data_IF_932013283948
#
_entry.id   IF_932013283948
#
_cell.length_a   1.000
_cell.length_b   1.000
_cell.length_c   1.000
_cell.angle_alpha   90.00
_cell.angle_beta   90.00
_cell.angle_gamma   90.00
#
_symmetry.space_group_name_H-M   'P 1'
#
loop_
_entity.id
_entity.type
_entity.pdbx_description
1 polymer ?
#
# COMPACT_ATOMS: atom_id res chain seq x y z
N UNK A 1 -6.28 42.50 3.35
CA UNK A 1 -5.95 44.10 4.33
C UNK A 1 -5.23 44.03 4.94
N UNK A 2 -4.53 42.93 5.87
CA UNK A 2 -3.97 42.86 7.03
C UNK A 2 -1.99 42.50 6.90
N UNK A 3 -1.67 42.29 5.52
CA UNK A 3 -0.29 41.63 5.90
C UNK A 3 0.88 43.12 5.78
N UNK A 4 0.29 44.35 6.11
CA UNK A 4 1.17 45.50 5.62
C UNK A 4 1.50 46.29 6.78
N UNK A 5 1.36 45.97 8.55
CA UNK A 5 1.67 46.31 9.63
C UNK A 5 3.00 45.84 10.36
N UNK A 6 3.52 44.22 10.26
CA UNK A 6 4.46 43.97 10.48
C UNK A 6 5.96 44.61 9.67
N UNK A 7 6.20 45.47 9.36
CA UNK A 7 7.06 46.13 8.82
C UNK A 7 7.81 47.83 9.01
N UNK A 8 6.97 47.82 10.05
CA UNK A 8 7.68 49.15 10.73
C UNK A 8 8.42 48.64 11.93
N UNK A 9 9.56 49.41 12.19
CA UNK A 9 10.39 49.33 13.38
C UNK A 9 11.37 48.11 13.37
N UNK A 10 12.02 48.17 12.13
CA UNK A 10 13.39 47.49 12.60
C UNK A 10 14.36 48.34 11.81
N UNK A 11 14.52 49.72 12.80
CA UNK A 11 15.84 50.28 12.38
C UNK A 11 16.45 51.27 13.59
N UNK A 12 16.71 49.80 14.82
CA UNK A 12 17.40 50.83 16.02
C UNK A 12 18.14 49.77 16.51
N UNK A 13 19.41 49.48 16.65
CA UNK A 13 20.71 48.92 17.14
C UNK A 13 20.93 47.73 16.32
N UNK A 14 22.15 48.18 15.81
CA UNK A 14 22.75 47.32 15.28
C UNK A 14 23.62 46.07 16.50
N UNK A 15 23.49 45.04 16.17
CA UNK A 15 24.81 44.30 16.30
C UNK A 15 24.46 42.78 15.90
N UNK A 16 24.91 42.12 14.77
CA UNK A 16 24.68 41.06 14.18
C UNK A 16 24.54 39.77 15.12
N UNK A 17 24.78 39.70 16.60
CA UNK A 17 24.85 38.56 17.01
C UNK A 17 23.58 38.33 17.84
N UNK A 18 22.79 39.57 18.38
CA UNK A 18 21.75 39.61 18.60
C UNK A 18 20.45 38.85 18.36
N UNK A 19 20.83 39.30 16.57
CA UNK A 19 19.43 38.45 15.77
C UNK A 19 19.82 37.35 15.25
N UNK A 20 21.35 36.52 15.60
CA UNK A 20 21.59 35.44 15.66
C UNK A 20 20.95 34.44 16.39
N UNK A 21 21.16 35.21 17.52
CA UNK A 21 20.40 34.96 19.08
C UNK A 21 18.78 34.41 19.61
N UNK A 22 18.35 35.68 18.50
CA UNK A 22 16.42 36.06 18.39
C UNK A 22 16.11 34.58 17.40
N UNK A 23 17.09 34.65 16.57
CA UNK A 23 16.40 33.60 15.21
C UNK A 23 16.76 32.19 16.26
N UNK A 24 18.22 32.07 16.76
CA UNK A 24 18.12 30.37 17.59
C UNK A 24 16.83 30.29 18.61
N UNK A 25 16.61 31.41 19.20
CA UNK A 25 15.16 31.33 19.88
C UNK A 25 14.11 31.08 19.65
N UNK A 26 13.91 31.70 18.56
CA UNK A 26 13.06 31.36 17.80
C UNK A 26 12.92 29.72 17.19
N UNK A 27 14.02 29.61 16.76
CA UNK A 27 13.90 27.92 16.16
C UNK A 27 14.26 27.15 17.42
N UNK A 28 14.86 27.30 18.78
CA UNK A 28 14.24 27.03 19.78
C UNK A 28 12.36 26.57 20.46
N UNK A 29 12.37 27.81 20.34
CA UNK A 29 10.49 27.23 20.64
C UNK A 29 9.38 26.89 19.39
N UNK A 30 10.16 26.92 18.41
CA UNK A 30 9.53 25.83 17.16
C UNK A 30 9.86 24.53 17.40
N UNK A 31 10.79 24.12 17.70
CA UNK A 31 11.22 22.66 18.17
C UNK A 31 10.60 22.08 20.17
N UNK A 32 9.97 23.31 20.21
CA UNK A 32 9.44 23.12 21.43
C UNK A 32 7.51 22.71 21.18
N UNK A 33 7.78 23.32 19.99
CA UNK A 33 6.06 23.03 19.56
C UNK A 33 5.30 22.14 18.91
N UNK A 34 5.63 21.07 19.02
CA UNK A 34 4.84 20.02 17.99
C UNK A 34 5.16 18.00 19.04
N UNK A 35 5.57 18.36 20.38
CA UNK A 35 4.89 16.70 20.96
C UNK A 35 3.72 16.32 20.97
N UNK A 36 3.01 16.02 19.55
CA UNK A 36 2.46 15.17 19.35
C UNK A 36 2.45 13.85 20.17
N UNK A 37 1.65 13.58 20.77
CA UNK A 37 1.68 12.32 21.63
C UNK A 37 1.64 11.13 20.61
N UNK A 38 2.82 10.33 20.43
CA UNK A 38 3.26 9.24 19.34
C UNK A 38 1.82 7.66 20.18
N UNK A 39 1.28 7.94 19.56
CA UNK A 39 -0.01 7.16 19.91
C UNK A 39 1.07 5.51 20.26
N UNK A 40 0.50 5.28 20.94
CA UNK A 40 1.69 3.89 21.89
C UNK A 40 1.07 2.48 21.30
N UNK A 41 0.21 2.64 20.15
CA UNK A 41 -0.81 1.78 19.69
C UNK A 41 -0.47 1.42 17.83
N UNK A 42 -0.41 0.14 17.54
CA UNK A 42 -0.05 0.28 15.79
C UNK A 42 -1.07 0.62 15.26
N UNK A 43 -0.74 1.82 14.13
CA UNK A 43 -1.77 2.38 12.98
C UNK A 43 -2.72 0.96 12.53
N UNK A 44 -4.11 1.12 13.22
CA UNK A 44 -5.03 -0.05 12.45
C UNK A 44 -5.22 0.53 11.31
N UNK A 45 -5.66 -0.91 10.25
CA UNK A 45 -6.24 -0.93 9.05
C UNK A 45 -7.60 -1.93 9.09
N UNK A 46 -8.13 -1.20 8.80
CA UNK A 46 -9.85 -2.54 8.52
C UNK A 46 -9.76 -3.31 8.07
N UNK A 47 -9.12 -3.00 6.66
CA UNK A 47 -9.04 -4.11 5.59
C UNK A 47 -8.47 -5.16 6.14
N UNK A 48 -7.50 -5.08 7.20
CA UNK A 48 -6.94 -6.28 7.63
C UNK A 48 -6.33 -5.81 8.80
N UNK A 49 -7.03 -6.38 9.98
CA UNK A 49 -7.15 -6.38 11.37
C UNK A 49 -6.30 -6.72 11.92
N UNK A 50 -5.81 -8.11 11.48
CA UNK A 50 -4.82 -9.05 12.46
C UNK A 50 -3.84 -8.70 11.54
N UNK A 51 -3.66 -7.98 10.76
CA UNK A 51 -2.15 -7.79 9.95
C UNK A 51 -1.59 -8.84 9.16
N UNK A 52 -2.39 -9.87 8.84
CA UNK A 52 -2.32 -10.76 7.75
C UNK A 52 -1.14 -10.84 6.55
N UNK A 53 -1.11 -9.59 6.50
CA UNK A 53 -0.18 -9.29 5.96
C UNK A 53 1.72 -9.68 6.07
N UNK A 54 1.60 -9.48 7.59
CA UNK A 54 3.01 -9.95 8.24
C UNK A 54 3.76 -11.38 8.24
N UNK A 55 2.42 -11.68 7.90
CA UNK A 55 2.50 -13.50 8.54
C UNK A 55 3.24 -14.21 6.77
N UNK A 56 2.93 -13.71 5.23
CA UNK A 56 3.13 -13.97 4.48
C UNK A 56 5.05 -13.66 3.55
N UNK A 57 5.11 -14.73 3.36
CA UNK A 57 6.61 -14.57 2.87
C UNK A 57 6.61 -13.93 1.22
N UNK A 58 7.72 -12.83 1.16
CA UNK A 58 7.75 -12.05 -0.69
C UNK A 58 7.01 -12.45 -1.73
N UNK A 59 7.34 -14.31 -1.45
CA UNK A 59 7.18 -14.91 -2.93
C UNK A 59 5.41 -15.08 -3.03
N UNK A 60 4.83 -15.45 -1.77
CA UNK A 60 3.69 -15.04 -1.34
C UNK A 60 2.97 -14.24 -1.83
N UNK A 61 3.25 -13.22 -1.69
CA UNK A 61 2.70 -11.67 -1.78
C UNK A 61 2.74 -11.53 -3.02
N UNK A 62 3.78 -11.53 -3.65
CA UNK A 62 4.12 -11.27 -5.56
C UNK A 62 2.80 -11.87 -6.32
N UNK A 63 2.85 -13.45 -5.82
CA UNK A 63 2.05 -14.03 -6.78
C UNK A 63 0.44 -14.12 -6.58
N UNK A 64 0.29 -13.73 -5.08
CA UNK A 64 -1.31 -13.10 -4.56
C UNK A 64 -1.50 -11.71 -5.37
N UNK A 65 -0.20 -11.07 -5.64
CA UNK A 65 -0.87 -9.33 -6.26
C UNK A 65 -0.61 -9.58 -7.87
N UNK A 66 0.50 -10.53 -8.18
CA UNK A 66 0.07 -10.77 -9.87
C UNK A 66 -1.06 -11.58 -10.16
N UNK A 67 -2.02 -12.98 -9.25
CA UNK A 67 -3.37 -13.12 -9.30
C UNK A 67 -4.39 -12.06 -9.38
N UNK A 68 -4.48 -11.30 -8.19
CA UNK A 68 -5.34 -10.30 -8.19
C UNK A 68 -5.31 -8.96 -9.56
N UNK A 69 -4.15 -8.81 -10.15
CA UNK A 69 -3.90 -7.99 -11.62
C UNK A 69 -4.65 -8.80 -12.61
N UNK A 70 -4.47 -10.47 -12.37
CA UNK A 70 -4.81 -11.05 -13.55
C UNK A 70 -6.48 -10.50 -13.49
N UNK A 71 -6.86 -10.94 -12.21
CA UNK A 71 -8.42 -11.11 -11.94
C UNK A 71 -8.97 -9.68 -12.43
N UNK A 72 -8.75 -8.22 -11.96
CA UNK A 72 -9.04 -7.10 -12.04
C UNK A 72 -8.96 -6.95 -13.50
N UNK A 73 -7.89 -7.04 -14.57
CA UNK A 73 -8.13 -6.68 -15.64
C UNK A 73 -8.43 -7.78 -17.03
N UNK A 74 -8.53 -9.17 -16.38
CA UNK A 74 -9.03 -9.75 -17.35
C UNK A 74 -10.34 -10.75 -17.01
N UNK A 75 -10.69 -11.07 -16.00
CA UNK A 75 -11.58 -11.50 -15.26
C UNK A 75 -12.97 -10.86 -15.08
N UNK A 76 -12.47 -9.51 -14.81
CA UNK A 76 -13.55 -8.54 -14.03
C UNK A 76 -14.15 -8.27 -15.01
N UNK A 77 -13.35 -7.76 -16.72
CA UNK A 77 -14.47 -7.11 -17.62
C UNK A 77 -15.48 -8.10 -18.21
N UNK A 78 -15.44 -9.00 -17.80
CA UNK A 78 -15.96 -10.78 -18.57
C UNK A 78 -17.23 -11.21 -17.97
N UNK A 79 -16.85 -10.96 -16.57
CA UNK A 79 -18.07 -12.03 -15.99
C UNK A 79 -19.19 -11.27 -16.04
N UNK A 80 -19.69 -9.80 -15.88
CA UNK A 80 -21.10 -9.88 -15.95
C UNK A 80 -21.79 -9.94 -17.55
N UNK A 81 -21.36 -10.35 -17.97
CA UNK A 81 -22.07 -10.68 -19.88
C UNK A 81 -22.15 -12.08 -19.38
N UNK A 82 -20.97 -12.72 -19.33
CA UNK A 82 -20.75 -14.15 -19.13
C UNK A 82 -21.59 -14.85 -18.04
N UNK A 83 -21.93 -14.09 -16.94
CA UNK A 83 -22.92 -14.67 -15.83
C UNK A 83 -24.52 -14.83 -16.62
N UNK A 84 -24.44 -13.46 -17.14
CA UNK A 84 -26.11 -13.08 -17.71
C UNK A 84 -26.59 -14.27 -18.72
N UNK A 85 -24.93 -14.85 -19.46
CA UNK A 85 -25.56 -15.56 -20.54
C UNK A 85 -25.01 -16.90 -20.56
N UNK A 86 -24.89 -17.52 -19.44
CA UNK A 86 -24.05 -18.98 -18.91
C UNK A 86 -23.09 -19.05 -19.58
N UNK A 87 -22.68 -18.43 -19.89
CA UNK A 87 -21.38 -18.94 -21.10
C UNK A 87 -20.09 -19.07 -20.27
N UNK A 88 -19.33 -19.77 -20.57
CA UNK A 88 -17.70 -20.16 -20.25
C UNK A 88 -16.33 -19.73 -21.47
N UNK A 89 -15.79 -18.90 -21.31
CA UNK A 89 -14.88 -18.72 -21.85
C UNK A 89 -13.37 -19.40 -21.99
N UNK A 90 -13.27 -20.54 -22.49
CA UNK A 90 -12.61 -21.03 -22.46
C UNK A 90 -11.06 -20.65 -22.60
N UNK A 91 -10.93 -19.58 -22.83
CA UNK A 91 -9.60 -18.64 -22.69
C UNK A 91 -8.41 -18.75 -21.52
N UNK A 92 -10.09 -18.54 -20.53
CA UNK A 92 -9.92 -18.30 -18.97
C UNK A 92 -8.59 -19.32 -18.92
N UNK A 93 -8.88 -20.23 -18.89
CA UNK A 93 -8.30 -22.13 -18.47
C UNK A 93 -6.75 -21.88 -19.18
N UNK A 94 -6.91 -21.41 -20.47
CA UNK A 94 -5.21 -21.10 -21.14
C UNK A 94 -4.24 -20.22 -20.49
N UNK A 95 -5.30 -19.05 -20.26
CA UNK A 95 -4.13 -18.18 -19.56
C UNK A 95 -3.99 -18.40 -17.98
N UNK A 96 -4.88 -19.30 -17.47
CA UNK A 96 -4.81 -19.29 -15.98
C UNK A 96 -3.23 -20.67 -15.68
N UNK A 97 -3.64 -21.68 -17.12
CA UNK A 97 -2.21 -22.30 -17.13
C UNK A 97 -0.94 -21.84 -17.29
N UNK A 98 -0.91 -21.16 -18.11
CA UNK A 98 0.16 -20.23 -18.59
C UNK A 98 0.93 -19.48 -17.16
N UNK A 99 0.09 -18.96 -16.44
CA UNK A 99 0.43 -18.44 -14.99
C UNK A 99 0.96 -19.36 -14.09
N UNK A 100 0.12 -20.90 -14.61
CA UNK A 100 1.18 -21.54 -13.31
C UNK A 100 -0.03 -22.28 -12.51
N UNK A 101 -1.69 -21.22 -12.49
CA UNK A 101 -2.09 -21.31 -11.11
C UNK A 101 -2.99 -22.96 -11.47
N UNK A 102 -2.92 -23.57 -12.66
CA UNK A 102 -3.43 -24.88 -12.12
C UNK A 102 -3.02 -26.17 -11.97
N UNK A 103 -2.82 -26.78 -10.87
CA UNK A 103 -2.44 -27.63 -10.12
C UNK A 103 -1.07 -27.25 -9.53
N UNK A 104 -1.16 -25.84 -9.00
CA UNK A 104 -0.35 -25.22 -8.46
C UNK A 104 0.66 -25.83 -7.31
N UNK A 105 -0.34 -27.00 -6.39
CA UNK A 105 0.50 -27.46 -5.52
C UNK A 105 1.27 -28.59 -5.92
N UNK A 106 1.44 -29.16 -7.35
CA UNK A 106 1.75 -30.16 -7.73
C UNK A 106 3.53 -30.29 -8.14
N UNK A 107 4.28 -31.35 -7.47
CA UNK A 107 5.50 -30.98 -8.09
C UNK A 107 5.88 -31.83 -9.07
N UNK A 108 6.90 -31.00 -10.22
CA UNK A 108 6.60 -32.10 -11.67
C UNK A 108 5.71 -31.67 -12.33
N UNK A 109 5.57 -32.15 -13.67
CA UNK A 109 5.10 -32.23 -14.14
C UNK A 109 4.88 -30.81 -15.82
N UNK A 110 5.40 -29.66 -14.87
CA UNK A 110 5.54 -28.09 -15.42
C UNK A 110 4.38 -27.93 -14.21
N UNK A 111 4.22 -28.16 -13.61
CA UNK A 111 3.20 -27.04 -12.51
C UNK A 111 4.44 -26.26 -11.42
N UNK A 112 3.89 -25.13 -10.58
CA UNK A 112 4.40 -24.16 -9.75
C UNK A 112 4.94 -24.90 -8.56
N UNK A 113 4.42 -26.03 -8.19
CA UNK A 113 5.21 -26.34 -6.74
C UNK A 113 4.79 -25.66 -5.61
N UNK A 114 3.84 -24.85 -5.68
CA UNK A 114 3.81 -23.70 -4.40
C UNK A 114 3.26 -24.27 -3.40
N UNK A 115 3.22 -23.24 -2.22
CA UNK A 115 2.89 -23.64 -0.80
C UNK A 115 1.33 -24.00 -1.06
N UNK A 116 0.77 -24.55 0.20
CA UNK A 116 -0.92 -24.69 0.48
C UNK A 116 -1.46 -23.35 0.74
N UNK A 117 -0.54 -22.28 1.07
CA UNK A 117 -0.70 -20.78 1.45
C UNK A 117 -1.18 -19.91 -0.04
N UNK A 118 0.10 -20.35 -0.48
CA UNK A 118 -0.03 -19.88 -1.92
C UNK A 118 -1.25 -20.13 -2.66
N UNK A 119 -1.74 -21.47 -2.97
CA UNK A 119 -3.08 -21.95 -3.31
C UNK A 119 -4.25 -21.07 -2.35
N UNK A 120 -4.00 -21.21 -1.38
CA UNK A 120 -5.54 -20.58 -0.57
C UNK A 120 -5.41 -19.18 -0.93
N UNK A 121 -4.60 -17.90 -1.07
CA UNK A 121 -4.20 -16.90 -1.32
C UNK A 121 -4.83 -16.45 -2.88
N UNK A 122 -4.56 -17.65 -3.75
CA UNK A 122 -4.74 -17.56 -5.02
C UNK A 122 -5.99 -17.61 -5.64
N UNK A 123 -6.67 -18.46 -4.71
CA UNK A 123 -8.37 -19.31 -4.57
C UNK A 123 -8.91 -18.05 -3.95
N UNK A 124 -8.58 -17.12 -3.18
CA UNK A 124 -9.34 -15.90 -2.29
C UNK A 124 -9.43 -14.75 -3.54
N UNK A 125 -8.17 -14.48 -4.16
CA UNK A 125 -8.44 -13.16 -5.32
C UNK A 125 -9.19 -14.00 -6.71
N UNK A 126 -9.56 -15.12 -6.75
CA UNK A 126 -10.38 -15.17 -8.16
C UNK A 126 -11.78 -15.44 -7.63
N UNK A 127 -12.17 -16.55 -6.45
CA UNK A 127 -13.84 -16.56 -5.87
C UNK A 127 -13.64 -15.42 -5.28
#
# INVERSE_FOLDING_TARGET
MALRFIRYNFNFFGNKRQLSALAEAVQRVRSSGNSINETKYAKFNWEDPLNLQSCLVDEEVMIRDQVRTYAQEHLMPRITLANRNEEFDRNIMYEMGDMGLLGATLNGYGCAGVSYVTYGLVAREIE
#
